data_IF_865674462042
#
_entry.id   IF_865674462042
#
_cell.length_a   1.000
_cell.length_b   1.000
_cell.length_c   1.000
_cell.angle_alpha   90.00
_cell.angle_beta   90.00
_cell.angle_gamma   90.00
#
_symmetry.space_group_name_H-M   'P 1'
#
loop_
_entity.id
_entity.type
_entity.pdbx_description
1 polymer ?
#
# COMPACT_ATOMS: atom_id res chain seq x y z
N UNK A 1 12.60 -26.95 -39.75
CA UNK A 1 12.06 -25.60 -38.70
C UNK A 1 12.43 -26.01 -37.35
N UNK A 2 12.84 -25.52 -36.41
CA UNK A 2 12.99 -25.68 -35.32
C UNK A 2 11.71 -24.83 -34.29
N UNK A 3 11.33 -25.38 -33.33
CA UNK A 3 10.14 -25.07 -32.59
C UNK A 3 9.92 -23.71 -32.39
N UNK A 4 11.06 -23.56 -32.05
CA UNK A 4 11.37 -21.73 -31.95
C UNK A 4 10.91 -20.87 -33.04
N UNK A 5 11.20 -21.16 -34.15
CA UNK A 5 11.60 -20.25 -35.20
C UNK A 5 9.92 -20.49 -35.73
N UNK A 6 8.98 -21.42 -35.40
CA UNK A 6 7.47 -21.15 -35.94
C UNK A 6 6.62 -20.77 -34.88
N UNK A 7 7.17 -20.69 -33.70
CA UNK A 7 6.77 -19.81 -32.72
C UNK A 7 7.09 -18.48 -33.14
N UNK A 8 8.16 -18.10 -33.61
CA UNK A 8 8.98 -16.69 -34.05
C UNK A 8 7.59 -16.13 -34.99
N UNK A 9 7.54 -16.71 -36.03
CA UNK A 9 6.49 -16.38 -37.93
C UNK A 9 5.18 -16.29 -37.30
N UNK A 10 4.74 -17.40 -36.18
CA UNK A 10 3.19 -17.11 -35.49
C UNK A 10 3.11 -16.10 -35.29
N UNK A 11 3.90 -15.42 -33.54
CA UNK A 11 3.74 -14.21 -33.45
C UNK A 11 3.84 -12.75 -33.82
N UNK A 12 5.08 -12.77 -35.43
CA UNK A 12 4.91 -11.77 -36.13
C UNK A 12 3.59 -12.19 -36.82
N UNK A 13 3.06 -12.98 -37.07
CA UNK A 13 1.51 -13.14 -38.09
C UNK A 13 0.29 -12.63 -37.06
N UNK A 14 0.48 -12.65 -35.59
CA UNK A 14 -0.49 -11.97 -34.64
C UNK A 14 0.09 -10.67 -34.67
N UNK A 15 1.26 -10.29 -34.77
CA UNK A 15 1.75 -8.86 -34.40
C UNK A 15 0.89 -7.86 -35.72
N UNK A 16 1.19 -8.49 -36.56
CA UNK A 16 0.88 -7.64 -37.80
C UNK A 16 -0.43 -7.70 -38.13
N UNK A 17 -1.53 -8.81 -37.55
CA UNK A 17 -2.84 -8.63 -37.65
C UNK A 17 -3.52 -7.29 -36.54
N UNK A 18 -2.69 -7.44 -35.60
CA UNK A 18 -3.20 -6.98 -34.67
C UNK A 18 -3.01 -5.50 -34.50
N UNK A 19 -2.12 -4.89 -35.52
CA UNK A 19 -1.78 -3.43 -35.65
C UNK A 19 -2.72 -2.84 -36.83
N UNK A 20 -3.96 -3.65 -37.17
CA UNK A 20 -5.00 -2.90 -37.99
C UNK A 20 -5.81 -3.25 -37.20
N UNK A 21 -5.88 -3.27 -35.65
CA UNK A 21 -7.12 -2.97 -34.71
C UNK A 21 -6.64 -1.83 -33.90
N UNK A 22 -6.83 -0.67 -34.06
CA UNK A 22 -6.65 0.32 -33.32
C UNK A 22 -6.44 0.49 -31.60
N UNK A 23 -7.75 0.16 -30.95
CA UNK A 23 -7.92 -0.45 -30.25
C UNK A 23 -7.51 -1.45 -29.22
N UNK A 24 -7.21 -2.42 -30.24
CA UNK A 24 -7.19 -3.54 -29.05
C UNK A 24 -5.81 -4.02 -29.83
N UNK A 25 -4.87 -3.21 -30.28
CA UNK A 25 -3.11 -3.30 -30.35
C UNK A 25 -2.76 -2.37 -29.03
N UNK A 26 -3.24 -2.00 -27.99
CA UNK A 26 -2.96 -1.19 -27.25
C UNK A 26 -1.73 -1.67 -26.38
N UNK A 27 -1.90 -3.25 -26.11
CA UNK A 27 -1.19 -4.52 -26.10
C UNK A 27 0.52 -4.22 -26.21
N UNK A 28 0.84 -3.87 -27.87
CA UNK A 28 1.69 -3.41 -28.07
C UNK A 28 3.06 -2.43 -27.72
N UNK A 29 2.13 -1.47 -27.50
CA UNK A 29 2.60 -0.01 -26.86
C UNK A 29 2.98 0.11 -25.31
N UNK A 30 2.31 -1.43 -24.44
CA UNK A 30 2.58 -0.90 -22.86
C UNK A 30 3.87 -0.69 -22.67
N UNK A 31 4.21 -0.13 -22.14
CA UNK A 31 5.37 0.16 -21.61
C UNK A 31 4.91 0.33 -19.72
N UNK A 32 4.36 -0.68 -19.23
CA UNK A 32 4.28 -1.19 -18.20
C UNK A 32 5.14 -2.53 -17.37
N UNK A 33 5.36 -2.19 -16.04
CA UNK A 33 6.01 -2.92 -15.27
C UNK A 33 5.44 -4.45 -15.25
N UNK A 34 6.37 -5.27 -15.44
CA UNK A 34 5.73 -6.83 -15.87
C UNK A 34 5.08 -7.49 -14.88
N UNK A 35 3.89 -7.54 -14.60
CA UNK A 35 3.45 -8.59 -13.34
C UNK A 35 3.38 -10.28 -13.88
N UNK A 36 3.73 -10.77 -13.20
CA UNK A 36 4.25 -12.07 -13.04
C UNK A 36 2.97 -12.83 -12.16
N UNK A 37 1.60 -13.32 -13.08
CA UNK A 37 0.69 -14.33 -12.10
C UNK A 37 0.90 -15.13 -12.40
N UNK A 38 1.16 -16.22 -10.84
CA UNK A 38 1.41 -17.43 -10.99
C UNK A 38 -0.55 -18.10 -11.01
N UNK A 39 -0.32 -19.28 -11.08
CA UNK A 39 -1.10 -20.36 -10.91
C UNK A 39 -2.30 -20.38 -9.52
N UNK A 40 -0.98 -20.34 -8.32
CA UNK A 40 -1.56 -20.19 -7.02
C UNK A 40 -2.26 -18.48 -6.87
N UNK A 41 -1.81 -17.76 -7.60
CA UNK A 41 -2.18 -16.77 -7.21
C UNK A 41 -3.81 -16.32 -7.77
N UNK A 42 -3.89 -16.85 -9.04
CA UNK A 42 -4.99 -16.70 -9.60
C UNK A 42 -6.38 -17.88 -8.91
N UNK A 43 -6.10 -18.92 -7.98
CA UNK A 43 -6.52 -19.37 -7.13
C UNK A 43 -6.93 -18.93 -5.85
N UNK A 44 -6.00 -17.89 -5.75
CA UNK A 44 -6.28 -17.14 -4.00
C UNK A 44 -6.87 -15.85 -4.46
N UNK A 45 -6.90 -15.34 -5.56
CA UNK A 45 -7.66 -14.23 -5.90
C UNK A 45 -9.46 -14.40 -6.40
N UNK A 46 -9.99 -13.41 -5.59
CA UNK A 46 -11.49 -13.76 -5.90
C UNK A 46 -12.06 -13.26 -7.52
N UNK A 47 -12.66 -14.08 -8.03
CA UNK A 47 -13.13 -13.74 -9.43
C UNK A 47 -13.10 -12.16 -10.04
N UNK A 48 -13.48 -11.27 -9.14
CA UNK A 48 -13.75 -10.24 -9.48
C UNK A 48 -12.62 -9.53 -9.73
N UNK A 49 -11.42 -9.80 -8.62
CA UNK A 49 -10.26 -9.20 -8.90
C UNK A 49 -9.06 -9.81 -10.18
N UNK A 50 -9.43 -11.06 -10.32
CA UNK A 50 -8.96 -11.86 -11.95
C UNK A 50 -9.77 -10.94 -13.04
N UNK A 51 -10.71 -10.75 -13.00
CA UNK A 51 -11.30 -9.80 -14.00
C UNK A 51 -10.86 -8.47 -13.82
N UNK A 52 -10.90 -7.98 -13.20
CA UNK A 52 -10.38 -6.37 -13.00
C UNK A 52 -9.05 -6.25 -13.64
N UNK A 53 -7.76 -7.21 -13.16
CA UNK A 53 -6.72 -7.11 -13.93
C UNK A 53 -6.77 -6.89 -14.82
N UNK A 54 -6.82 -7.42 -16.50
CA UNK A 54 -6.59 -7.05 -17.75
C UNK A 54 -7.47 -5.66 -18.49
N UNK A 55 -8.71 -5.17 -17.39
CA UNK A 55 -9.55 -3.82 -18.13
C UNK A 55 -9.03 -2.76 -18.04
N UNK A 56 -8.30 -2.37 -16.97
CA UNK A 56 -7.51 -1.21 -17.20
C UNK A 56 -6.16 -1.04 -18.40
N UNK A 57 -5.56 -2.43 -18.61
CA UNK A 57 -5.15 -2.30 -19.46
C UNK A 57 -5.25 -2.17 -20.70
N UNK A 58 -6.20 -2.83 -21.08
CA UNK A 58 -7.15 -2.55 -22.08
C UNK A 58 -8.13 -1.40 -22.49
N UNK A 59 -8.28 -0.96 -21.52
CA UNK A 59 -9.27 0.08 -21.53
C UNK A 59 -10.39 -0.21 -21.41
N UNK A 60 -11.33 -1.15 -21.23
CA UNK A 60 -12.51 -1.83 -20.90
C UNK A 60 -13.33 -1.60 -19.90
N UNK A 61 -12.58 -0.84 -19.01
CA UNK A 61 -13.65 -0.26 -17.65
C UNK A 61 -14.75 0.58 -17.73
N UNK A 62 -15.84 0.57 -17.45
CA UNK A 62 -17.13 1.60 -17.65
C UNK A 62 -16.28 2.96 -17.50
N UNK A 63 -15.66 3.37 -17.54
CA UNK A 63 -15.29 4.89 -17.70
C UNK A 63 -16.58 5.77 -18.11
N UNK A 64 -16.02 7.43 -17.89
CA UNK A 64 -17.40 7.89 -18.36
C UNK A 64 -17.18 8.19 -20.26
N UNK A 65 -15.60 7.90 -20.80
CA UNK A 65 -15.27 7.94 -21.90
C UNK A 65 -15.48 6.62 -22.66
N UNK A 66 -15.56 5.68 -22.27
CA UNK A 66 -15.83 4.13 -22.67
C UNK A 66 -17.52 3.48 -23.16
N UNK A 67 -17.91 4.58 -21.71
CA UNK A 67 -20.00 4.33 -21.53
C UNK A 67 -20.21 5.15 -23.20
N UNK A 68 -19.24 6.29 -23.33
CA UNK A 68 -19.96 6.83 -24.32
C UNK A 68 -19.27 6.56 -26.06
N UNK A 69 -18.57 5.86 -26.00
CA UNK A 69 -18.15 5.13 -26.66
C UNK A 69 -18.74 3.94 -27.28
N UNK A 70 -19.78 2.89 -26.05
CA UNK A 70 -20.69 1.99 -26.07
C UNK A 70 -22.01 2.37 -26.31
N UNK A 71 -22.22 3.92 -26.64
CA UNK A 71 -23.41 4.52 -26.54
C UNK A 71 -24.30 4.07 -25.66
N UNK A 72 -23.77 3.95 -24.60
CA UNK A 72 -24.67 3.74 -22.58
C UNK A 72 -24.50 5.08 -22.11
N UNK A 73 -23.86 6.03 -22.72
CA UNK A 73 -24.15 7.47 -22.05
C UNK A 73 -24.08 8.71 -23.09
N UNK A 74 -24.66 9.55 -23.57
CA UNK A 74 -24.89 10.91 -23.59
C UNK A 74 -23.66 11.31 -23.67
N UNK A 75 -22.80 11.73 -22.37
CA UNK A 75 -21.73 12.73 -22.02
C UNK A 75 -20.17 11.63 -21.73
N UNK A 76 -19.01 12.25 -22.41
CA UNK A 76 -17.85 11.57 -22.09
C UNK A 76 -17.28 12.51 -20.46
N UNK A 77 -17.85 13.12 -20.19
CA UNK A 77 -17.14 14.06 -19.03
C UNK A 77 -17.55 13.29 -17.39
N UNK A 78 -16.54 13.35 -16.93
CA UNK A 78 -16.42 13.07 -15.78
C UNK A 78 -16.94 13.70 -14.41
N UNK A 79 -17.81 12.52 -13.46
CA UNK A 79 -18.95 13.49 -12.50
C UNK A 79 -18.27 14.43 -11.65
N UNK A 80 -16.83 14.57 -11.61
CA UNK A 80 -16.41 15.60 -10.78
C UNK A 80 -15.83 16.67 -10.98
N UNK A 81 -15.07 16.77 -12.03
CA UNK A 81 -14.63 17.93 -12.39
C UNK A 81 -14.81 18.36 -14.08
N UNK A 82 -15.47 17.99 -14.71
CA UNK A 82 -16.17 17.96 -16.04
C UNK A 82 -15.44 18.17 -17.16
N UNK A 83 -14.29 17.33 -16.95
CA UNK A 83 -13.16 16.51 -17.98
C UNK A 83 -13.34 15.82 -18.81
N UNK A 84 -12.46 15.47 -19.84
CA UNK A 84 -13.15 13.79 -20.33
C UNK A 84 -12.66 12.91 -18.95
N UNK A 85 -13.55 12.33 -19.08
CA UNK A 85 -13.59 10.82 -17.83
C UNK A 85 -12.60 9.56 -19.35
N UNK A 86 -11.69 9.72 -19.00
CA UNK A 86 -10.53 8.70 -19.29
C UNK A 86 -10.01 7.94 -18.61
N UNK A 87 -9.47 6.81 -18.62
CA UNK A 87 -9.72 6.00 -17.95
C UNK A 87 -8.36 6.22 -16.65
N UNK A 88 -7.07 7.42 -17.48
CA UNK A 88 -6.23 7.67 -16.90
C UNK A 88 -6.54 8.78 -16.15
N UNK A 89 -7.67 9.63 -16.62
CA UNK A 89 -8.11 10.77 -16.05
C UNK A 89 -9.16 9.98 -14.59
N UNK A 90 -9.36 8.97 -14.63
CA UNK A 90 -10.47 8.58 -13.32
C UNK A 90 -9.52 8.24 -12.17
N UNK A 91 -8.44 6.91 -12.58
CA UNK A 91 -7.38 6.27 -12.09
C UNK A 91 -6.19 7.68 -11.40
N UNK A 92 -6.09 8.50 -11.78
CA UNK A 92 -4.50 9.70 -11.11
C UNK A 92 -4.68 10.65 -11.75
N UNK A 93 -5.56 11.19 -12.77
CA UNK A 93 -5.55 12.55 -13.45
C UNK A 93 -6.34 13.32 -13.04
N UNK A 94 -7.34 13.46 -12.01
CA UNK A 94 -8.57 14.28 -12.06
C UNK A 94 -8.13 14.84 -10.56
N UNK A 95 -8.07 15.95 -10.70
CA UNK A 95 -8.08 17.09 -10.20
C UNK A 95 -8.69 17.48 -8.75
N UNK A 96 -9.55 17.06 -8.89
CA UNK A 96 -10.56 17.29 -8.00
C UNK A 96 -10.77 16.18 -7.44
N UNK A 97 -10.48 14.57 -7.95
CA UNK A 97 -10.48 13.90 -6.44
C UNK A 97 -8.85 13.76 -6.31
N UNK A 98 -8.42 14.61 -6.91
CA UNK A 98 -6.81 14.81 -6.20
C UNK A 98 -6.55 15.90 -4.57
N UNK A 99 -7.49 16.72 -4.93
CA UNK A 99 -6.90 17.91 -4.28
C UNK A 99 -8.61 17.50 -2.86
N UNK A 100 -9.41 16.24 -3.57
CA UNK A 100 -10.26 15.81 -2.06
C UNK A 100 -9.50 14.87 -1.85
N UNK A 101 -8.23 13.80 -1.40
CA UNK A 101 -7.70 13.00 -1.40
C UNK A 101 -8.31 11.65 -1.11
N UNK A 102 -9.18 11.58 -2.66
CA UNK A 102 -9.43 10.19 -3.23
C UNK A 102 -8.92 8.88 -3.16
N UNK A 103 -7.37 9.48 -4.12
CA UNK A 103 -6.85 8.43 -4.18
C UNK A 103 -5.90 7.52 -2.85
N UNK A 104 -5.63 8.39 -1.88
CA UNK A 104 -5.29 7.75 -0.53
C UNK A 104 -6.05 7.27 0.18
N UNK A 105 -7.90 7.55 0.29
CA UNK A 105 -9.15 6.73 1.32
C UNK A 105 -8.49 6.03 1.35
N UNK A 106 -8.37 4.93 0.89
CA UNK A 106 -8.12 3.26 1.00
C UNK A 106 -6.82 3.32 1.92
N UNK A 107 -5.80 3.83 1.21
CA UNK A 107 -4.66 3.67 1.97
C UNK A 107 -4.90 4.30 3.83
N UNK A 108 -5.08 5.37 3.56
CA UNK A 108 -4.97 5.69 4.87
C UNK A 108 -6.10 5.48 6.01
N UNK A 109 -7.63 5.23 5.56
CA UNK A 109 -8.35 4.33 6.37
C UNK A 109 -7.98 2.68 6.82
N UNK A 110 -6.91 2.28 6.10
CA UNK A 110 -6.56 1.07 6.94
C UNK A 110 -4.95 1.73 7.79
N UNK A 111 -4.40 2.59 7.23
CA UNK A 111 -3.42 3.30 8.19
C UNK A 111 -3.89 3.59 9.60
N UNK A 112 -4.90 4.44 8.98
CA UNK A 112 -5.62 4.36 10.74
C UNK A 112 -6.01 3.46 11.42
N UNK A 113 -6.41 2.31 10.74
CA UNK A 113 -6.77 1.30 11.58
C UNK A 113 -5.70 0.21 12.14
N UNK A 114 -4.85 0.21 11.51
CA UNK A 114 -3.03 -0.20 12.18
C UNK A 114 -2.86 0.57 13.27
N UNK A 115 -2.15 2.07 13.05
CA UNK A 115 -2.20 3.00 13.93
C UNK A 115 -2.82 2.49 15.42
N UNK A 116 -4.01 2.64 15.48
CA UNK A 116 -4.90 2.79 16.52
C UNK A 116 -5.04 1.17 17.08
N UNK A 117 -4.97 -0.12 16.78
CA UNK A 117 -4.36 -1.30 16.64
C UNK A 117 -3.24 -1.11 17.96
N UNK A 118 -2.23 -0.79 16.96
CA UNK A 118 -0.42 -0.67 17.71
C UNK A 118 -0.46 0.12 18.94
N UNK A 119 -1.23 1.92 19.23
CA UNK A 119 -1.41 2.42 20.37
C UNK A 119 -2.10 1.70 21.67
N UNK A 120 -3.31 0.35 20.90
CA UNK A 120 -3.57 -0.06 22.10
C UNK A 120 -2.84 -0.68 22.70
N UNK A 121 -1.80 -1.46 21.85
CA UNK A 121 -1.26 -2.66 22.31
C UNK A 121 0.25 -1.91 22.90
N UNK A 122 0.38 -1.07 22.49
CA UNK A 122 1.50 -0.28 23.32
C UNK A 122 1.27 0.09 24.60
N UNK A 123 -0.34 0.84 24.94
CA UNK A 123 -0.93 1.45 26.40
C UNK A 123 -0.97 0.04 27.19
N UNK A 124 -1.70 -1.02 26.45
CA UNK A 124 -1.91 -2.07 27.33
C UNK A 124 -0.38 -2.87 28.05
N UNK A 125 0.60 -2.80 27.61
CA UNK A 125 1.84 -3.09 28.00
C UNK A 125 2.67 -2.11 28.52
N UNK A 126 2.35 -0.88 28.32
CA UNK A 126 2.90 0.36 29.61
C UNK A 126 2.01 0.03 30.93
N UNK A 127 1.00 -0.29 31.31
CA UNK A 127 0.27 -0.31 32.07
C UNK A 127 0.26 -1.51 32.78
N UNK A 128 1.58 -2.13 32.48
CA UNK A 128 2.21 -3.56 32.92
C UNK A 128 3.33 -3.04 33.89
N UNK A 129 3.99 -1.79 33.26
CA UNK A 129 5.38 -1.80 33.26
C UNK A 129 5.48 -0.16 34.75
N UNK A 130 4.39 -0.49 35.26
CA UNK A 130 4.55 0.37 36.52
C UNK A 130 5.24 -0.03 38.33
N UNK A 131 6.08 -0.47 37.90
CA UNK A 131 6.71 -0.88 38.93
C UNK A 131 8.39 -0.35 38.64
N UNK A 132 8.48 0.94 39.57
CA UNK A 132 9.90 1.73 39.59
C UNK A 132 11.21 0.31 40.06
N UNK A 133 12.33 0.82 39.66
CA UNK A 133 13.46 0.26 39.98
C UNK A 133 13.50 0.52 41.54
N UNK A 134 13.47 -0.48 42.42
CA UNK A 134 13.83 -0.21 43.73
C UNK A 134 15.28 0.68 43.87
N UNK A 135 14.94 1.70 44.52
CA UNK A 135 16.29 2.53 44.55
C UNK A 135 17.50 1.55 45.27
N UNK A 136 19.08 1.80 44.94
CA UNK A 136 19.57 0.73 45.60
C UNK A 136 19.61 1.21 47.32
N UNK A 137 18.91 0.57 48.40
CA UNK A 137 19.46 0.78 49.73
C UNK A 137 21.19 0.42 49.99
N UNK A 138 22.17 1.52 50.08
CA UNK A 138 23.28 1.87 50.55
C UNK A 138 22.85 1.09 52.27
N UNK A 139 24.39 0.48 52.60
CA UNK A 139 24.25 -0.16 54.15
C UNK A 139 25.50 -0.05 54.24
N UNK A 140 26.13 0.09 55.67
CA UNK A 140 27.18 0.43 56.35
C UNK A 140 27.85 -0.84 56.50
N UNK A 141 29.21 -1.14 56.77
CA UNK A 141 30.19 -1.94 56.89
C UNK A 141 29.85 -3.04 57.72
N UNK A 142 29.27 -3.97 57.74
CA UNK A 142 29.29 -5.18 58.86
C UNK A 142 27.41 -5.42 58.93
N UNK A 143 26.49 -4.61 58.33
CA UNK A 143 24.87 -5.27 58.40
C UNK A 143 24.61 -5.69 57.74
N UNK A 144 23.85 -7.16 57.85
CA UNK A 144 23.51 -8.08 56.84
C UNK A 144 22.12 -7.89 56.76
N UNK A 145 21.73 -7.89 55.14
CA UNK A 145 20.21 -7.62 55.06
C UNK A 145 19.45 -8.99 54.86
N UNK A 146 18.15 -8.77 55.44
CA UNK A 146 17.42 -10.00 55.22
C UNK A 146 17.05 -10.32 53.71
N UNK A 147 17.94 -11.71 53.39
CA UNK A 147 17.27 -11.40 51.74
C UNK A 147 15.70 -11.41 51.57
N UNK A 148 15.31 -10.76 50.66
CA UNK A 148 14.28 -10.21 50.00
C UNK A 148 13.93 -10.48 48.71
N UNK A 149 13.06 -11.62 48.79
CA UNK A 149 13.02 -12.03 46.94
C UNK A 149 13.45 -10.51 46.07
N UNK A 150 14.44 -10.35 45.45
CA UNK A 150 14.58 -9.58 44.41
C UNK A 150 14.19 -9.82 43.00
N UNK A 151 12.88 -9.31 42.80
CA UNK A 151 12.45 -9.24 41.20
C UNK A 151 13.16 -8.14 40.44
N UNK A 152 14.11 -9.00 39.71
CA UNK A 152 14.56 -8.42 38.65
C UNK A 152 13.96 -7.62 37.45
N UNK A 153 13.65 -6.43 38.03
CA UNK A 153 13.18 -5.58 36.84
C UNK A 153 14.30 -5.06 36.09
N UNK A 154 13.61 -4.85 34.72
CA UNK A 154 14.97 -4.47 33.78
C UNK A 154 15.03 -3.30 33.70
N UNK A 155 16.21 -2.57 33.25
CA UNK A 155 16.54 -1.11 33.27
C UNK A 155 15.74 -0.28 32.33
N UNK A 156 15.18 -0.99 31.37
CA UNK A 156 14.56 -0.24 30.27
C UNK A 156 12.91 -0.44 30.73
N UNK A 157 12.44 -1.24 31.68
CA UNK A 157 11.13 -1.41 32.56
C UNK A 157 10.91 0.29 32.74
N UNK A 158 12.00 1.28 33.00
CA UNK A 158 10.97 2.57 33.40
C UNK A 158 11.53 3.83 32.13
N UNK A 159 11.61 3.26 30.83
CA UNK A 159 12.40 3.77 29.88
C UNK A 159 10.60 4.28 29.37
N UNK A 160 11.13 5.81 28.50
CA UNK A 160 9.93 6.59 28.22
C UNK A 160 9.25 6.10 26.61
N UNK A 161 7.59 5.82 26.99
CA UNK A 161 7.09 5.36 25.84
C UNK A 161 7.54 5.88 24.52
N UNK A 162 7.57 5.04 23.81
CA UNK A 162 7.88 5.23 22.19
C UNK A 162 6.88 5.47 21.41
N UNK A 163 7.83 6.46 20.96
CA UNK A 163 6.43 7.52 19.87
C UNK A 163 6.13 7.54 18.74
N UNK A 164 4.94 7.20 18.80
CA UNK A 164 4.36 6.36 17.40
C UNK A 164 4.10 7.46 16.34
N UNK A 165 4.39 7.48 15.53
CA UNK A 165 4.72 8.17 14.42
C UNK A 165 3.65 7.86 12.72
N UNK A 166 2.50 8.27 11.92
CA UNK A 166 2.26 8.09 11.22
C UNK A 166 1.82 8.58 10.20
N UNK A 167 2.25 8.16 8.69
CA UNK A 167 1.63 9.03 7.47
C UNK A 167 0.44 9.43 6.99
N UNK A 168 -0.19 9.99 8.42
CA UNK A 168 -1.51 10.42 8.06
C UNK A 168 -1.62 12.13 8.56
N UNK A 169 -2.31 12.71 6.76
CA UNK A 169 -2.51 14.25 6.82
C UNK A 169 -1.00 14.70 6.68
N UNK A 170 0.07 15.00 7.74
CA UNK A 170 1.08 15.61 7.44
C UNK A 170 1.78 14.96 7.12
N UNK A 171 2.95 15.67 6.71
CA UNK A 171 4.42 15.32 5.97
C UNK A 171 4.77 14.30 6.82
N UNK A 172 4.81 13.47 7.53
CA UNK A 172 6.04 12.82 8.59
C UNK A 172 7.14 12.99 7.94
N UNK A 173 8.06 13.54 8.91
CA UNK A 173 9.55 14.04 8.78
C UNK A 173 10.40 13.04 9.14
N UNK A 174 11.23 12.34 8.71
CA UNK A 174 12.21 11.40 8.90
C UNK A 174 13.50 12.34 9.58
N UNK A 175 14.44 11.26 10.69
CA UNK A 175 15.55 11.59 10.57
C UNK A 175 16.20 11.43 9.75
N UNK A 176 17.80 11.61 8.62
CA UNK A 176 18.47 11.02 7.94
C UNK A 176 19.38 10.18 8.39
N UNK A 177 19.16 9.36 9.43
CA UNK A 177 19.58 8.24 10.22
C UNK A 177 19.06 7.03 9.19
N UNK A 178 17.95 7.16 8.46
CA UNK A 178 17.34 5.91 7.80
C UNK A 178 17.93 5.57 6.40
N UNK A 179 18.53 4.76 6.15
CA UNK A 179 18.85 4.23 4.65
C UNK A 179 18.06 3.27 4.06
N UNK A 180 16.53 3.99 3.75
CA UNK A 180 15.81 4.07 3.07
C UNK A 180 15.62 4.53 1.65
N UNK A 181 15.31 4.09 0.76
CA UNK A 181 14.62 4.59 -0.52
C UNK A 181 13.26 5.08 -0.67
N UNK A 182 12.67 3.92 0.07
CA UNK A 182 11.17 4.21 0.71
C UNK A 182 10.91 4.75 1.49
N UNK A 183 9.64 5.25 1.70
CA UNK A 183 8.83 6.13 2.64
C UNK A 183 8.16 5.05 3.33
N UNK A 184 8.64 5.36 4.88
CA UNK A 184 8.03 4.24 5.66
C UNK A 184 6.30 5.04 6.03
N UNK A 185 5.19 3.74 6.14
CA UNK A 185 4.10 4.45 6.27
C UNK A 185 3.80 4.65 7.94
N UNK A 186 4.43 3.68 8.67
CA UNK A 186 4.77 4.19 10.47
C UNK A 186 6.16 3.78 10.76
N UNK A 187 6.61 4.79 12.04
CA UNK A 187 7.52 4.84 12.70
C UNK A 187 7.24 4.99 14.29
N UNK A 188 8.21 4.04 14.82
CA UNK A 188 7.97 3.68 16.67
C UNK A 188 9.23 4.23 17.30
#
# INVERSE_FOLDING_TARGET
MTKEAVQYEEEERRKSRAVKLVSQVAWTKWDLPYRKLTWTDLWRLEPFRISFLPRPVYDTLPTPANLHRWGLREDQLCRLCGERGTLAHILAGCRVALSQGRYKWHHDRVLATFAHTLEQESRKKHHRQGKTTAAIKFVEEGERLVNSEKTTHSLLQGSQPWDMKVDLGERLQFPQVVHRTLRPDVVL
#
